data_IF_959750470945
#
_entry.id   IF_959750470945
#
_cell.length_a   1.000
_cell.length_b   1.000
_cell.length_c   1.000
_cell.angle_alpha   90.00
_cell.angle_beta   90.00
_cell.angle_gamma   90.00
#
_symmetry.space_group_name_H-M   'P 1'
#
loop_
_entity.id
_entity.type
_entity.pdbx_description
1 polymer ?
#
# COMPACT_ATOMS: atom_id res chain seq x y z
N UNK A 1 18.76 14.35 -6.10
CA UNK A 1 17.97 13.32 -6.90
C UNK A 1 16.24 13.20 -6.46
N UNK A 2 15.98 13.03 -7.61
CA UNK A 2 14.77 13.26 -7.49
C UNK A 2 13.83 11.70 -6.77
N UNK A 3 12.93 12.02 -5.85
CA UNK A 3 12.09 11.28 -5.53
C UNK A 3 10.86 11.09 -5.10
N UNK A 4 10.02 10.64 -5.82
CA UNK A 4 8.29 10.20 -4.95
C UNK A 4 8.14 9.46 -3.82
N UNK A 5 7.91 10.43 -2.40
CA UNK A 5 7.47 9.79 -1.54
C UNK A 5 5.43 9.56 -1.72
N UNK A 6 5.12 8.84 -1.53
CA UNK A 6 3.53 8.68 -1.87
C UNK A 6 3.07 7.48 -0.43
N UNK A 7 1.92 8.19 -0.04
CA UNK A 7 0.79 7.08 1.21
C UNK A 7 -0.19 7.32 0.65
N UNK A 8 -1.11 6.18 0.79
CA UNK A 8 -2.34 6.13 0.52
C UNK A 8 -3.10 6.41 2.09
N UNK A 9 -3.84 7.51 2.67
CA UNK A 9 -4.15 7.17 4.08
C UNK A 9 -5.51 6.45 4.02
N UNK A 10 -6.19 6.26 2.98
CA UNK A 10 -7.95 5.92 2.76
C UNK A 10 -7.92 5.34 1.54
N UNK A 11 -8.99 4.22 1.20
CA UNK A 11 -9.71 3.85 0.16
C UNK A 11 -9.60 5.04 -0.88
N UNK A 12 -8.92 4.72 -2.35
CA UNK A 12 -9.25 6.03 -2.90
C UNK A 12 -8.38 7.16 -3.00
N UNK A 13 -7.49 7.34 -1.64
CA UNK A 13 -6.72 8.52 -1.23
C UNK A 13 -5.55 8.81 -1.62
N UNK A 14 -4.26 9.28 -2.25
CA UNK A 14 -2.97 8.94 -2.38
C UNK A 14 -2.35 10.93 -1.99
N UNK A 15 -1.77 11.06 -1.58
CA UNK A 15 -0.93 11.59 -0.99
C UNK A 15 0.22 11.30 -1.50
N UNK A 16 1.31 12.50 -2.23
CA UNK A 16 2.16 12.23 -3.49
C UNK A 16 3.06 13.43 -2.74
N UNK A 17 4.24 13.21 -2.66
CA UNK A 17 5.44 14.53 -2.78
C UNK A 17 6.31 14.40 -3.26
N UNK A 18 6.90 15.13 -4.33
CA UNK A 18 8.18 15.49 -4.96
C UNK A 18 9.71 15.93 -4.24
N UNK A 19 9.82 15.19 -4.10
CA UNK A 19 11.93 15.38 -2.97
C UNK A 19 12.92 15.67 -4.08
N UNK A 20 13.78 16.82 -3.89
CA UNK A 20 15.45 16.37 -4.10
C UNK A 20 15.97 16.58 -2.99
N UNK A 21 16.34 15.70 -2.94
CA UNK A 21 17.37 14.98 -1.87
C UNK A 21 18.86 14.66 -2.25
N UNK A 22 19.61 15.04 -1.25
CA UNK A 22 21.39 14.64 -1.72
C UNK A 22 21.41 13.07 -2.14
N UNK A 23 21.94 13.12 -2.84
CA UNK A 23 22.66 11.33 -3.46
C UNK A 23 23.18 10.86 -1.54
N UNK A 24 22.54 9.34 -1.18
CA UNK A 24 23.04 9.14 -0.12
C UNK A 24 21.77 9.04 0.84
N UNK A 25 21.03 9.99 0.91
CA UNK A 25 19.73 9.88 1.66
C UNK A 25 18.95 9.11 1.92
N UNK A 26 18.72 8.37 3.31
CA UNK A 26 17.96 7.59 3.67
C UNK A 26 16.93 7.49 3.52
N UNK A 27 15.88 6.36 3.78
CA UNK A 27 14.49 6.38 3.60
C UNK A 27 13.77 7.03 5.04
N UNK A 28 14.36 7.27 6.28
CA UNK A 28 14.53 8.07 7.39
C UNK A 28 14.38 9.18 7.31
N UNK A 29 15.41 9.57 7.01
CA UNK A 29 15.31 11.48 5.95
C UNK A 29 14.52 11.82 5.52
N UNK A 30 14.26 11.21 3.95
CA UNK A 30 13.36 11.69 3.18
C UNK A 30 11.95 11.83 4.17
N UNK A 31 11.84 10.92 4.69
CA UNK A 31 10.48 11.09 5.82
C UNK A 31 10.30 12.55 6.72
N UNK A 32 11.53 12.79 7.09
CA UNK A 32 11.46 14.24 7.91
C UNK A 32 11.63 15.15 7.09
N UNK A 33 12.08 15.02 5.51
CA UNK A 33 12.13 16.04 4.61
C UNK A 33 10.67 16.55 4.31
N UNK A 34 10.16 15.55 3.77
CA UNK A 34 8.78 15.62 3.21
C UNK A 34 7.73 16.32 4.54
N UNK A 35 8.07 15.78 5.64
CA UNK A 35 7.14 16.74 6.60
C UNK A 35 6.01 15.83 6.68
N UNK A 36 5.75 14.57 6.16
CA UNK A 36 4.66 13.54 6.44
C UNK A 36 3.94 13.48 7.29
N UNK A 37 4.78 13.65 8.83
CA UNK A 37 4.24 13.37 10.51
C UNK A 37 3.69 14.66 10.84
N UNK A 38 3.79 15.85 10.20
CA UNK A 38 3.04 16.93 10.62
C UNK A 38 1.68 16.91 9.82
N UNK A 39 1.67 16.60 8.70
CA UNK A 39 -0.07 16.30 7.67
C UNK A 39 -0.66 15.16 8.61
N UNK A 40 0.07 13.71 8.70
CA UNK A 40 -0.41 12.32 9.30
C UNK A 40 0.21 11.88 10.83
N UNK A 41 0.06 12.94 11.87
CA UNK A 41 0.48 12.52 12.73
C UNK A 41 0.46 11.28 13.62
N UNK A 42 -0.31 10.58 13.11
CA UNK A 42 -1.01 9.09 13.26
C UNK A 42 0.08 8.25 13.13
N UNK A 43 0.99 8.60 12.31
CA UNK A 43 2.18 7.48 11.48
C UNK A 43 3.42 7.53 12.59
N UNK A 44 3.29 8.20 13.77
CA UNK A 44 4.22 8.67 14.60
C UNK A 44 4.56 7.34 15.10
N UNK A 45 2.93 7.03 16.00
CA UNK A 45 3.03 6.17 16.66
C UNK A 45 2.66 4.74 16.33
N UNK A 46 2.82 4.29 14.89
CA UNK A 46 2.58 3.10 14.02
C UNK A 46 4.29 2.67 13.56
N UNK A 47 4.23 1.57 13.51
CA UNK A 47 5.47 0.83 12.97
C UNK A 47 5.16 0.64 11.54
N UNK A 48 5.89 1.91 11.18
CA UNK A 48 6.23 2.32 9.21
C UNK A 48 6.10 0.72 8.30
N UNK A 49 5.12 0.52 7.81
CA UNK A 49 5.75 -0.80 6.78
C UNK A 49 5.98 0.57 5.43
N UNK A 50 7.17 0.26 4.95
CA UNK A 50 7.56 0.88 3.26
C UNK A 50 8.45 -0.11 2.36
N UNK A 51 8.33 0.15 1.20
CA UNK A 51 8.65 -0.27 0.41
C UNK A 51 8.98 0.73 -1.27
N UNK A 52 10.16 0.20 -1.79
CA UNK A 52 10.31 0.81 -3.20
C UNK A 52 9.94 -0.30 -4.10
N UNK A 53 8.84 0.92 -5.42
CA UNK A 53 8.30 -0.03 -5.93
C UNK A 53 8.12 -1.40 -5.64
N UNK A 54 6.89 -1.82 -4.75
CA UNK A 54 6.34 -3.19 -4.10
C UNK A 54 7.57 -3.59 -3.21
N UNK A 55 8.56 -3.36 -3.20
CA UNK A 55 9.70 -4.19 -2.45
C UNK A 55 10.25 -3.25 -1.10
N UNK A 56 9.74 -4.48 0.30
CA UNK A 56 9.76 -3.77 0.98
C UNK A 56 11.55 -3.65 1.66
N UNK A 57 11.45 -2.35 2.55
CA UNK A 57 12.82 -1.65 3.20
C UNK A 57 12.70 -1.23 4.44
N UNK A 58 13.76 -0.76 4.97
CA UNK A 58 14.19 -0.34 6.19
C UNK A 58 14.12 0.65 6.26
N UNK A 59 13.86 1.89 7.14
CA UNK A 59 13.90 3.18 7.35
C UNK A 59 16.04 3.66 7.17
N UNK A 60 16.51 2.68 7.25
CA UNK A 60 18.27 2.74 6.92
C UNK A 60 18.57 2.58 5.28
N UNK A 61 17.47 2.22 4.72
CA UNK A 61 17.92 2.46 3.27
C UNK A 61 18.10 3.33 2.65
N UNK A 62 19.24 3.44 1.73
CA UNK A 62 19.51 4.63 1.24
C UNK A 62 18.47 4.82 -0.63
N UNK A 63 18.22 5.73 -0.71
CA UNK A 63 17.52 6.11 -1.95
C UNK A 63 18.55 6.65 -2.89
N UNK A 64 17.96 6.17 -4.28
CA UNK A 64 18.62 6.25 -5.38
C UNK A 64 17.51 7.31 -6.15
N UNK A 65 17.95 8.04 -6.98
CA UNK A 65 17.27 8.64 -8.22
C UNK A 65 16.83 7.97 -8.76
N UNK A 66 15.20 8.48 -8.84
CA UNK A 66 13.53 7.90 -9.38
C UNK A 66 13.18 6.70 -8.52
N UNK A 67 13.92 6.54 -7.35
CA UNK A 67 12.99 5.77 -6.47
C UNK A 67 11.34 6.53 -5.65
N UNK A 68 10.27 5.83 -6.16
CA UNK A 68 9.18 5.80 -5.42
C UNK A 68 8.95 5.19 -3.66
N UNK A 69 8.99 5.83 -3.00
CA UNK A 69 9.36 5.50 -1.62
C UNK A 69 7.96 5.43 -1.31
N UNK A 70 7.55 4.15 -0.83
CA UNK A 70 5.71 4.20 -0.77
C UNK A 70 5.72 3.78 1.36
N UNK A 71 4.79 4.35 1.67
CA UNK A 71 4.07 3.67 2.93
C UNK A 71 3.02 3.10 3.02
N UNK A 72 3.21 1.76 3.37
CA UNK A 72 2.07 1.28 3.60
C UNK A 72 1.21 0.75 4.69
N UNK A 73 -0.64 0.93 4.72
CA UNK A 73 -1.09 0.87 6.10
C UNK A 73 -1.17 -0.62 6.42
N UNK A 74 -1.18 -1.32 7.67
CA UNK A 74 -1.62 -2.19 8.34
C UNK A 74 -2.93 -2.77 7.57
N UNK A 75 -3.02 -4.06 7.43
CA UNK A 75 -4.29 -4.82 6.60
C UNK A 75 -5.17 -4.89 7.57
N UNK A 76 -5.82 -4.35 7.92
CA UNK A 76 -7.61 -4.19 8.83
C UNK A 76 -7.85 -5.18 9.17
N UNK A 77 -8.16 -6.47 7.68
CA UNK A 77 -8.70 -7.65 7.99
C UNK A 77 -7.46 -8.67 7.09
N UNK A 78 -8.26 -9.89 7.70
CA UNK A 78 -7.37 -10.99 6.86
C UNK A 78 -7.60 -10.68 5.42
N UNK A 79 -6.48 -11.07 4.33
CA UNK A 79 -7.13 -10.89 2.93
C UNK A 79 -7.76 -11.73 2.34
N UNK A 80 -7.71 -12.92 3.30
CA UNK A 80 -8.38 -14.41 2.96
C UNK A 80 -10.10 -14.30 3.32
N UNK A 81 -10.14 -13.46 4.38
CA UNK A 81 -11.40 -13.68 4.98
C UNK A 81 -12.48 -12.18 4.23
N UNK A 82 -11.19 -11.27 3.79
CA UNK A 82 -12.32 -10.00 3.46
C UNK A 82 -12.85 -10.52 1.90
N UNK A 83 -11.48 -11.32 1.27
CA UNK A 83 -12.18 -12.49 -0.38
C UNK A 83 -13.09 -12.87 0.13
N UNK A 84 -13.68 -13.64 0.64
CA UNK A 84 -14.50 -14.24 1.22
C UNK A 84 -15.73 -13.71 1.42
N UNK A 85 -15.75 -12.93 2.16
CA UNK A 85 -16.97 -11.59 2.45
C UNK A 85 -17.16 -10.70 1.44
N UNK A 86 -16.14 -10.13 0.62
CA UNK A 86 -17.18 -9.95 -0.72
C UNK A 86 -17.63 -11.02 -2.03
N UNK A 87 -16.73 -12.22 -1.74
CA UNK A 87 -17.55 -13.21 -2.41
C UNK A 87 -18.87 -13.22 -2.27
N UNK A 88 -19.62 -13.21 -1.13
CA UNK A 88 -20.32 -13.51 -0.45
C UNK A 88 -21.12 -12.20 -0.43
N UNK A 89 -20.87 -11.23 -0.17
CA UNK A 89 -21.16 -9.91 -0.45
C UNK A 89 -22.39 -9.48 -2.65
N UNK A 90 -21.04 -9.93 -3.58
CA UNK A 90 -21.44 -9.37 -4.82
C UNK A 90 -21.97 -10.68 -5.10
N UNK A 91 -22.41 -11.80 -4.78
CA UNK A 91 -22.85 -13.08 -5.47
C UNK A 91 -22.57 -13.51 -6.21
N UNK A 92 -22.86 -14.58 -6.81
CA UNK A 92 -21.75 -15.54 -8.09
C UNK A 92 -22.41 -14.87 -9.18
N UNK A 93 -23.13 -13.68 -9.57
CA UNK A 93 -23.61 -13.68 -10.54
C UNK A 93 -23.47 -12.21 -11.02
N UNK A 94 -21.85 -11.53 -10.69
CA UNK A 94 -21.65 -10.43 -11.30
C UNK A 94 -20.00 -11.02 -11.50
N UNK A 95 -19.36 -11.91 -10.27
CA UNK A 95 -18.18 -12.19 -11.17
C UNK A 95 -18.03 -13.37 -12.51
N UNK A 96 -17.26 -13.08 -13.40
CA UNK A 96 -17.60 -13.88 -14.80
C UNK A 96 -17.08 -15.51 -14.75
N UNK A 97 -16.21 -15.68 -13.41
CA UNK A 97 -15.75 -16.55 -13.01
C UNK A 97 -16.48 -18.02 -13.04
N UNK A 98 -18.16 -17.56 -12.31
CA UNK A 98 -18.84 -18.81 -12.68
C UNK A 98 -20.48 -18.62 -13.64
N UNK A 99 -20.45 -17.96 -14.22
CA UNK A 99 -21.29 -17.33 -15.41
C UNK A 99 -22.03 -19.11 -15.89
N UNK A 100 -20.45 -19.77 -15.68
CA UNK A 100 -21.23 -21.54 -16.85
C UNK A 100 -21.06 -22.43 -15.42
N UNK A 101 -21.29 -22.90 -14.48
CA UNK A 101 -21.38 -23.70 -13.06
C UNK A 101 -22.18 -24.69 -14.30
N UNK A 102 -21.84 -25.90 -14.16
CA UNK A 102 -22.67 -27.28 -14.76
C UNK A 102 -23.51 -27.46 -14.19
N UNK A 103 -25.02 -27.73 -14.82
CA UNK A 103 -26.02 -28.46 -13.69
C UNK A 103 -25.33 -29.60 -12.51
N UNK A 104 -25.27 -28.97 -11.50
CA UNK A 104 -25.02 -30.13 -10.25
C UNK A 104 -23.69 -29.44 -9.76
N UNK A 105 -22.60 -28.14 -9.76
CA UNK A 105 -21.51 -28.03 -9.45
C UNK A 105 -22.18 -27.18 -8.10
N UNK A 106 -21.39 -27.61 -6.99
CA UNK A 106 -21.41 -26.90 -5.76
C UNK A 106 -20.55 -26.01 -5.88
N UNK A 107 -21.23 -24.65 -5.38
CA UNK A 107 -20.57 -23.28 -4.90
C UNK A 107 -19.52 -23.27 -4.13
N UNK A 108 -18.74 -23.32 -4.50
CA UNK A 108 -16.92 -23.12 -3.64
C UNK A 108 -16.17 -24.31 -2.69
N UNK A 109 -16.12 -24.97 -3.40
CA UNK A 109 -15.08 -26.27 -3.42
C UNK A 109 -15.09 -26.94 -4.46
#
# INVERSE_FOLDING_TARGET
MKIWLVYSPAPRQVREWVLELAAGTTAAQALAVCGIFEEFPSLRDTRLVMGIWGRKISLGHTLNDSDRLEIYRGLEVDPKVARRERFKRQGARTAGLFVKTRKGGKAGY
#
